data_IF_612477667274
#
_entry.id   IF_612477667274
#
_cell.length_a   1.000
_cell.length_b   1.000
_cell.length_c   1.000
_cell.angle_alpha   90.00
_cell.angle_beta   90.00
_cell.angle_gamma   90.00
#
_symmetry.space_group_name_H-M   'P 1'
#
loop_
_entity.id
_entity.type
_entity.pdbx_description
1 polymer ?
#
# COMPACT_ATOMS: atom_id res chain seq x y z
N UNK A 1 -21.66 13.91 9.08
CA UNK A 1 -21.17 13.05 9.79
C UNK A 1 -22.08 11.85 9.63
N UNK A 2 -22.87 11.95 9.20
CA UNK A 2 -22.99 10.21 8.85
C UNK A 2 -22.24 9.16 8.03
N UNK A 3 -21.52 9.87 7.15
CA UNK A 3 -20.55 9.05 6.20
C UNK A 3 -18.95 8.66 7.24
N UNK A 4 -18.64 9.44 8.01
CA UNK A 4 -17.79 9.41 9.11
C UNK A 4 -18.08 7.85 9.70
N UNK A 5 -19.81 8.34 10.41
CA UNK A 5 -19.82 7.16 11.50
C UNK A 5 -20.12 5.34 10.09
N UNK A 6 -20.59 5.76 9.54
CA UNK A 6 -20.55 4.49 8.58
C UNK A 6 -19.09 4.13 8.56
N UNK A 7 -17.90 4.90 8.08
CA UNK A 7 -16.79 4.27 7.83
C UNK A 7 -16.49 3.67 9.44
N UNK A 8 -16.55 4.41 10.74
CA UNK A 8 -16.11 4.33 11.60
C UNK A 8 -16.74 3.14 12.19
N UNK A 9 -17.80 2.74 12.19
CA UNK A 9 -18.83 1.23 11.98
C UNK A 9 -18.08 0.08 11.50
N UNK A 10 -18.01 0.28 9.75
CA UNK A 10 -17.71 -0.68 8.92
C UNK A 10 -16.51 -1.26 9.06
N UNK A 11 -14.89 -0.27 9.52
CA UNK A 11 -13.76 -0.38 9.90
C UNK A 11 -13.69 -1.10 11.92
N UNK A 12 -14.80 -0.92 12.45
CA UNK A 12 -14.75 -1.23 13.75
C UNK A 12 -13.88 -0.41 14.37
N UNK A 13 -13.40 1.36 13.46
CA UNK A 13 -12.83 2.41 14.25
C UNK A 13 -13.46 3.07 15.61
N UNK A 14 -15.18 2.51 15.44
CA UNK A 14 -15.87 2.88 17.18
C UNK A 14 -15.41 2.31 18.42
N UNK A 15 -14.21 0.85 17.86
CA UNK A 15 -14.07 0.33 18.73
C UNK A 15 -12.51 0.82 19.58
N UNK A 16 -12.01 0.99 18.75
CA UNK A 16 -10.82 1.10 18.71
C UNK A 16 -10.30 3.10 19.35
N UNK A 17 -10.71 4.07 18.77
CA UNK A 17 -10.59 5.01 19.11
C UNK A 17 -11.65 5.63 20.17
N UNK A 18 -11.38 6.42 21.20
CA UNK A 18 -12.02 6.18 22.23
C UNK A 18 -12.89 8.08 21.53
N UNK A 19 -14.32 8.12 21.89
CA UNK A 19 -15.42 8.44 21.88
C UNK A 19 -15.07 10.21 21.45
N UNK A 20 -14.37 10.83 22.45
CA UNK A 20 -13.65 12.11 22.66
C UNK A 20 -13.05 12.42 21.11
N UNK A 21 -12.64 10.85 20.44
CA UNK A 21 -11.77 11.60 19.03
C UNK A 21 -12.67 11.51 18.12
N UNK A 22 -13.96 11.40 17.81
CA UNK A 22 -14.82 10.82 17.05
C UNK A 22 -15.09 12.20 16.47
N UNK A 23 -15.96 13.52 17.15
CA UNK A 23 -15.65 14.49 16.82
C UNK A 23 -14.38 15.35 15.99
N UNK A 24 -13.40 14.87 16.15
CA UNK A 24 -12.08 15.64 15.76
C UNK A 24 -11.80 15.32 14.65
N UNK A 25 -12.67 13.64 13.89
CA UNK A 25 -12.30 13.09 12.43
C UNK A 25 -12.60 14.31 11.66
N UNK A 26 -12.42 14.23 10.69
CA UNK A 26 -13.06 14.80 9.38
C UNK A 26 -12.84 13.90 8.08
N UNK A 27 -13.27 13.60 7.21
CA UNK A 27 -13.35 13.30 5.77
C UNK A 27 -12.93 13.96 4.88
N UNK A 28 -11.50 13.27 4.27
CA UNK A 28 -10.72 13.79 3.05
C UNK A 28 -10.85 13.66 1.95
N UNK A 29 -10.87 14.19 0.59
CA UNK A 29 -11.18 13.11 -0.51
C UNK A 29 -9.94 13.83 -1.60
N UNK A 30 -9.00 12.56 -2.12
CA UNK A 30 -8.41 12.99 -3.24
C UNK A 30 -8.44 12.50 -4.13
N UNK A 31 -7.81 13.41 -5.24
CA UNK A 31 -8.36 12.70 -6.58
C UNK A 31 -7.46 11.74 -7.37
N UNK A 32 -7.18 11.02 -8.11
CA UNK A 32 -6.00 10.34 -8.68
C UNK A 32 -5.10 11.39 -8.95
N UNK A 33 -4.01 10.79 -8.16
CA UNK A 33 -2.36 11.68 -8.61
C UNK A 33 -2.26 12.46 -7.56
N UNK A 34 -2.84 12.69 -6.78
CA UNK A 34 -2.50 13.84 -6.01
C UNK A 34 -1.72 13.39 -4.68
N UNK A 35 -1.34 14.13 -4.08
CA UNK A 35 -0.14 13.62 -2.99
C UNK A 35 -1.53 14.01 -1.63
N UNK A 36 -1.16 13.36 -0.67
CA UNK A 36 -2.06 12.65 0.72
C UNK A 36 -0.51 13.35 1.60
N UNK A 37 0.65 12.88 1.02
CA UNK A 37 1.44 13.21 2.29
C UNK A 37 3.03 13.54 1.62
N UNK A 38 3.87 14.46 1.68
CA UNK A 38 5.22 14.54 0.80
C UNK A 38 6.30 14.43 1.95
N UNK A 39 7.01 13.45 1.66
CA UNK A 39 8.54 13.16 2.32
C UNK A 39 9.26 14.49 3.05
N UNK A 40 9.48 14.67 4.15
CA UNK A 40 10.10 15.71 4.73
C UNK A 40 9.28 16.75 5.34
N UNK A 41 8.24 16.75 4.86
CA UNK A 41 6.81 17.85 5.38
C UNK A 41 6.32 17.66 6.58
N UNK A 42 6.57 18.78 7.50
CA UNK A 42 6.32 18.85 9.03
C UNK A 42 4.57 17.76 8.79
N UNK A 43 4.60 16.10 9.75
CA UNK A 43 3.62 15.73 10.08
C UNK A 43 2.70 15.72 11.31
N UNK A 44 1.40 16.30 10.99
CA UNK A 44 0.38 17.07 11.65
C UNK A 44 -0.99 16.20 11.84
N UNK A 45 -1.06 14.88 11.20
CA UNK A 45 -2.25 14.75 11.56
C UNK A 45 -2.44 12.84 10.73
N UNK A 46 -2.88 12.02 11.28
CA UNK A 46 -3.12 10.44 10.98
C UNK A 46 -4.28 10.47 10.45
N UNK A 47 -4.01 9.47 9.55
CA UNK A 47 -5.01 9.28 7.99
C UNK A 47 -5.30 7.67 7.97
N UNK A 48 -6.63 7.41 8.26
CA UNK A 48 -7.42 6.05 7.79
C UNK A 48 -7.64 6.01 6.40
N UNK A 49 -7.10 4.76 5.52
CA UNK A 49 -7.40 5.12 4.39
C UNK A 49 -9.00 4.30 4.19
N UNK A 50 -9.86 4.77 3.94
CA UNK A 50 -10.74 4.32 3.92
C UNK A 50 -12.07 3.91 2.46
N UNK A 51 -11.65 4.39 1.84
CA UNK A 51 -11.50 3.63 0.36
C UNK A 51 -10.80 4.27 -1.00
N UNK A 52 -10.52 3.66 -1.45
CA UNK A 52 -9.68 4.03 -2.66
C UNK A 52 -7.76 3.18 -2.93
N UNK A 53 -7.19 3.19 -3.50
CA UNK A 53 -5.65 2.81 -3.20
C UNK A 53 -5.15 3.86 -3.38
N UNK A 54 -3.42 3.90 -2.57
CA UNK A 54 -2.64 4.70 -2.47
C UNK A 54 -1.21 3.91 -2.91
N UNK A 55 -0.37 4.85 -3.07
CA UNK A 55 1.08 4.20 -3.09
C UNK A 55 1.59 5.10 -2.41
N UNK A 56 2.50 4.18 -1.81
CA UNK A 56 3.83 5.01 -1.09
C UNK A 56 5.20 4.57 -1.39
N UNK A 57 5.91 5.57 -1.81
CA UNK A 57 7.13 5.90 -2.25
C UNK A 57 7.75 6.78 -1.38
N UNK A 58 9.48 6.72 -1.26
CA UNK A 58 10.64 6.81 -0.94
C UNK A 58 11.71 7.82 -1.86
N UNK A 59 12.36 8.96 -1.76
CA UNK A 59 12.76 9.73 -2.50
C UNK A 59 14.12 9.88 -1.64
N UNK A 60 15.63 9.01 -2.45
CA UNK A 60 16.51 8.76 -1.77
C UNK A 60 17.12 10.61 -1.78
N UNK A 61 17.99 10.88 -1.35
CA UNK A 61 18.73 11.99 -1.19
C UNK A 61 19.32 11.94 -2.64
N UNK A 62 19.95 11.23 -3.69
CA UNK A 62 20.18 11.53 -5.11
C UNK A 62 19.26 11.67 -5.94
N UNK A 63 17.95 11.75 -5.30
CA UNK A 63 16.64 12.24 -6.22
C UNK A 63 15.69 10.70 -6.59
N UNK A 64 16.82 9.58 -6.60
CA UNK A 64 15.74 8.37 -7.16
C UNK A 64 15.09 7.81 -6.54
N UNK A 65 13.67 7.98 -6.91
CA UNK A 65 12.50 7.69 -6.50
C UNK A 65 12.20 5.79 -6.49
N UNK A 66 11.51 5.19 -5.46
CA UNK A 66 11.75 3.85 -5.01
C UNK A 66 10.08 3.76 -4.33
N UNK A 67 9.27 2.78 -5.12
CA UNK A 67 7.95 2.23 -4.51
C UNK A 67 7.75 1.09 -3.86
N UNK A 68 7.78 1.32 -2.38
CA UNK A 68 8.18 1.33 -1.11
C UNK A 68 6.32 -0.29 -1.36
N UNK A 69 5.50 0.48 -1.31
CA UNK A 69 4.03 -0.36 -1.43
C UNK A 69 2.83 0.49 -1.90
N UNK A 70 1.90 -0.67 -2.16
CA UNK A 70 0.49 -0.17 -2.36
C UNK A 70 -0.07 -0.30 -1.02
N UNK A 71 -1.39 0.51 -0.87
CA UNK A 71 -2.18 0.32 0.64
C UNK A 71 -3.31 0.29 -0.14
N UNK A 72 -4.40 -0.66 0.70
CA UNK A 72 -5.49 -0.50 0.80
C UNK A 72 -6.00 -0.55 1.72
N UNK A 73 -7.74 -0.08 2.33
CA UNK A 73 -8.79 -0.44 3.41
C UNK A 73 -8.27 -1.64 4.13
N UNK A 74 -8.14 -1.17 5.32
CA UNK A 74 -8.04 -0.24 6.24
C UNK A 74 -5.97 -0.03 6.60
N UNK A 75 -5.74 0.93 6.23
CA UNK A 75 -4.01 1.20 6.40
C UNK A 75 -4.16 2.45 7.13
N UNK A 76 -2.96 2.85 7.68
CA UNK A 76 -2.81 4.13 8.27
C UNK A 76 -1.49 4.73 7.71
N UNK A 77 -1.58 5.79 7.53
CA UNK A 77 -0.31 7.28 7.01
C UNK A 77 -0.27 8.06 7.91
N UNK A 78 0.94 8.56 8.55
CA UNK A 78 1.73 9.68 9.93
C UNK A 78 1.50 8.19 11.10
N UNK A 79 1.46 7.08 10.89
CA UNK A 79 1.41 5.98 12.78
C UNK A 79 2.56 6.65 12.88
N UNK A 80 4.20 6.15 12.53
CA UNK A 80 5.17 6.13 12.93
C UNK A 80 5.93 7.83 12.46
N UNK A 81 5.16 8.59 12.10
CA UNK A 81 5.29 9.71 12.28
C UNK A 81 4.90 10.55 13.39
N UNK A 82 3.38 9.83 14.02
CA UNK A 82 2.63 10.29 15.57
C UNK A 82 3.78 10.22 16.29
N UNK A 83 4.15 8.54 16.42
CA UNK A 83 4.73 7.98 17.49
C UNK A 83 5.75 8.83 17.67
N UNK A 84 7.01 8.63 16.19
CA UNK A 84 8.50 9.79 16.56
C UNK A 84 8.68 11.02 16.49
N UNK A 85 7.36 11.69 16.13
CA UNK A 85 7.17 12.75 16.19
C UNK A 85 8.32 13.60 15.38
N UNK A 86 8.46 12.64 14.10
CA UNK A 86 9.28 12.98 12.99
C UNK A 86 8.54 13.76 11.65
N UNK A 87 8.92 14.17 10.43
CA UNK A 87 8.43 14.78 9.37
C UNK A 87 7.91 13.55 8.85
N UNK A 88 7.07 13.55 7.70
CA UNK A 88 7.13 12.74 6.53
C UNK A 88 7.74 11.89 6.21
N UNK A 89 8.27 10.77 6.39
CA UNK A 89 9.22 10.00 6.44
C UNK A 89 9.23 8.99 4.44
N UNK A 90 8.08 8.97 3.96
CA UNK A 90 7.77 8.74 2.61
C UNK A 90 6.62 9.78 1.91
N UNK A 91 6.66 10.17 0.83
CA UNK A 91 5.63 10.60 -0.38
C UNK A 91 4.58 10.00 -0.26
N UNK A 92 3.20 9.78 -0.22
CA UNK A 92 2.34 8.92 -0.10
C UNK A 92 0.81 9.94 -1.27
N UNK A 93 0.61 9.09 -2.38
CA UNK A 93 -0.27 9.40 -3.49
C UNK A 93 -1.55 8.86 -3.58
N UNK A 94 -2.49 8.98 -4.16
CA UNK A 94 -3.72 8.86 -4.52
C UNK A 94 -3.55 7.73 -5.93
N UNK A 95 -4.07 6.63 -5.89
CA UNK A 95 -3.63 6.23 -7.67
C UNK A 95 -5.14 5.79 -7.79
N UNK A 96 -6.19 5.89 -7.09
CA UNK A 96 -7.47 5.88 -7.42
C UNK A 96 -8.03 7.27 -6.84
N UNK A 97 -9.31 7.61 -7.03
CA UNK A 97 -10.57 8.29 -5.94
C UNK A 97 -9.88 7.78 -4.68
N UNK A 98 -9.73 8.53 -3.68
CA UNK A 98 -9.31 8.21 -2.23
C UNK A 98 -10.19 8.94 -1.28
N UNK A 99 -10.53 8.32 -0.35
CA UNK A 99 -11.49 9.04 1.13
C UNK A 99 -10.52 8.60 2.40
N UNK A 100 -10.44 9.56 2.95
CA UNK A 100 -9.63 9.30 4.71
C UNK A 100 -9.77 9.93 5.56
N UNK A 101 -10.69 8.68 6.62
CA UNK A 101 -10.28 9.70 8.20
C UNK A 101 -9.43 9.99 8.36
N UNK A 102 -9.33 11.00 8.44
CA UNK A 102 -7.90 12.15 9.07
C UNK A 102 -8.20 12.79 10.57
N UNK A 103 -7.20 12.38 11.83
CA UNK A 103 -7.44 13.25 12.87
C UNK A 103 -6.06 14.24 13.32
N UNK A 104 -5.97 15.55 13.74
CA UNK A 104 -4.99 15.95 14.43
C UNK A 104 -4.30 15.40 15.27
N UNK A 105 -2.67 15.39 15.10
CA UNK A 105 -2.22 14.36 16.35
C UNK A 105 -2.36 15.31 17.68
N UNK A 106 -2.28 16.52 17.09
CA UNK A 106 -2.53 16.95 19.26
C UNK A 106 -3.88 16.84 19.86
N UNK A 107 -4.84 16.09 18.87
CA UNK A 107 -6.23 15.67 19.15
C UNK A 107 -5.77 14.18 19.74
N UNK A 108 -5.51 13.64 18.80
CA UNK A 108 -4.68 12.05 19.63
C UNK A 108 -4.07 12.17 20.72
N UNK A 109 -3.21 12.95 20.94
CA UNK A 109 -2.55 13.81 21.81
C UNK A 109 -3.28 13.81 23.25
N UNK A 110 -3.96 14.33 23.07
CA UNK A 110 -4.96 15.04 24.28
C UNK A 110 -5.73 13.93 24.89
N UNK A 111 -6.42 13.33 23.86
CA UNK A 111 -8.00 12.37 24.04
C UNK A 111 -7.52 10.76 23.66
N UNK A 112 -6.35 10.29 23.68
CA UNK A 112 -6.22 9.07 23.49
C UNK A 112 -4.63 8.64 23.30
N UNK A 113 -4.13 9.61 24.02
CA UNK A 113 -2.45 8.91 24.46
C UNK A 113 -2.44 7.64 25.97
N UNK A 114 -3.31 8.20 26.65
CA UNK A 114 -3.48 6.86 27.43
C UNK A 114 -4.32 5.70 27.29
N UNK A 115 -5.16 5.77 25.94
CA UNK A 115 -5.88 5.06 25.74
C UNK A 115 -5.29 3.52 25.40
N UNK A 116 -5.12 2.60 26.55
CA UNK A 116 -4.47 0.86 26.41
C UNK A 116 -5.62 0.54 24.95
N UNK A 117 -6.42 0.68 24.55
CA UNK A 117 -7.06 0.02 23.10
C UNK A 117 -6.75 0.55 21.82
N UNK A 118 -6.41 2.00 21.66
CA UNK A 118 -5.55 2.93 20.89
C UNK A 118 -4.44 2.70 20.63
N UNK A 119 -3.27 2.20 21.79
CA UNK A 119 -1.90 1.64 21.20
C UNK A 119 -1.88 0.72 21.36
N UNK A 120 -2.35 -0.11 21.50
CA UNK A 120 -2.11 -1.59 20.77
C UNK A 120 -2.65 -1.97 19.65
N UNK A 121 -4.08 -1.18 19.15
CA UNK A 121 -4.37 -1.29 17.88
C UNK A 121 -3.31 -0.40 17.15
N UNK A 122 -2.17 1.14 17.42
CA UNK A 122 -1.07 1.24 16.33
C UNK A 122 0.06 0.23 16.75
N UNK A 123 0.19 -0.54 17.63
CA UNK A 123 1.22 -1.23 18.14
C UNK A 123 1.32 -2.21 17.19
N UNK A 124 -0.50 -2.66 16.90
CA UNK A 124 -0.28 -4.12 16.14
C UNK A 124 0.13 -3.41 14.62
N UNK A 125 -0.88 -2.36 14.38
CA UNK A 125 -0.74 -1.63 12.86
C UNK A 125 0.82 -1.78 12.23
N UNK A 126 1.62 -1.28 13.02
CA UNK A 126 2.85 -0.84 12.87
C UNK A 126 3.53 -2.26 12.72
N UNK A 127 3.91 -3.38 13.83
CA UNK A 127 4.31 -4.44 13.78
C UNK A 127 3.74 -5.47 12.71
N UNK A 128 2.51 -5.29 12.24
CA UNK A 128 2.17 -6.04 11.07
C UNK A 128 3.10 -5.23 9.69
N UNK A 129 3.48 -4.02 9.81
CA UNK A 129 4.16 -3.16 8.69
C UNK A 129 5.02 -3.84 8.41
N UNK A 130 6.02 -3.82 10.00
CA UNK A 130 7.27 -4.24 9.87
C UNK A 130 7.38 -5.67 9.58
N UNK A 131 6.47 -6.85 9.86
CA UNK A 131 6.44 -7.87 9.25
C UNK A 131 6.34 -8.32 8.09
N UNK A 132 5.16 -7.25 7.79
CA UNK A 132 5.22 -7.52 5.69
C UNK A 132 6.50 -6.94 5.17
N UNK A 133 7.38 -6.13 5.65
CA UNK A 133 8.33 -5.21 4.92
C UNK A 133 9.72 -6.33 5.37
N UNK A 134 9.68 -7.37 6.11
CA UNK A 134 10.69 -8.15 6.35
C UNK A 134 10.51 -9.44 5.43
N UNK A 135 9.74 -9.90 5.12
CA UNK A 135 8.82 -10.52 4.20
C UNK A 135 9.39 -10.43 2.98
N UNK A 136 8.55 -9.22 2.86
CA UNK A 136 9.04 -8.94 1.43
C UNK A 136 10.22 -8.38 0.77
N UNK A 137 11.38 -8.00 1.70
CA UNK A 137 12.49 -7.95 1.46
C UNK A 137 13.35 -9.46 1.72
N UNK A 138 13.13 -10.26 2.48
CA UNK A 138 13.20 -11.82 2.44
C UNK A 138 13.51 -12.43 1.37
N UNK A 139 12.03 -12.28 0.49
CA UNK A 139 11.31 -12.53 -0.23
C UNK A 139 12.27 -12.07 -1.88
N UNK A 140 12.31 -10.99 -2.34
CA UNK A 140 13.18 -9.97 -2.54
C UNK A 140 14.75 -10.27 -3.03
N UNK A 141 15.42 -11.02 -2.26
CA UNK A 141 16.67 -11.09 -1.65
C UNK A 141 16.84 -12.83 -2.28
N UNK A 142 15.97 -13.81 -1.37
CA UNK A 142 15.84 -15.04 -2.42
C UNK A 142 15.67 -15.77 -3.60
N UNK A 143 14.80 -14.92 -4.16
CA UNK A 143 13.94 -15.45 -5.27
C UNK A 143 14.44 -14.24 -6.44
N UNK A 144 14.47 -15.15 -7.62
CA UNK A 144 15.00 -14.67 -9.24
C UNK A 144 13.49 -13.96 -9.24
N UNK A 145 13.91 -12.76 -10.27
CA UNK A 145 12.97 -11.54 -11.12
C UNK A 145 11.79 -12.84 -11.25
N UNK A 146 12.27 -13.50 -12.13
CA UNK A 146 10.61 -14.66 -12.59
C UNK A 146 9.89 -14.77 -11.98
N UNK A 147 10.00 -15.43 -10.67
CA UNK A 147 9.46 -15.88 -9.65
C UNK A 147 8.61 -14.80 -8.68
N UNK A 148 9.10 -13.61 -8.59
CA UNK A 148 9.03 -12.27 -7.73
C UNK A 148 7.82 -11.67 -8.56
N UNK A 149 7.95 -11.19 -10.09
CA UNK A 149 7.19 -11.22 -10.66
C UNK A 149 5.48 -11.75 -11.13
N UNK A 150 5.59 -13.11 -11.46
CA UNK A 150 4.79 -14.42 -11.32
C UNK A 150 3.83 -14.13 -9.74
N UNK A 151 4.74 -13.94 -9.08
CA UNK A 151 4.26 -13.78 -7.88
C UNK A 151 3.40 -12.56 -7.66
N UNK A 152 3.62 -11.58 -7.77
CA UNK A 152 3.48 -10.34 -8.12
C UNK A 152 1.73 -10.09 -8.82
N UNK A 153 2.35 -10.50 -10.20
CA UNK A 153 1.27 -10.53 -11.10
C UNK A 153 -0.16 -11.84 -10.63
N UNK A 154 -0.10 -12.38 -10.25
CA UNK A 154 -0.91 -13.54 -9.10
C UNK A 154 -1.64 -13.10 -7.77
N UNK A 155 -0.79 -12.05 -7.02
CA UNK A 155 -1.45 -11.29 -5.70
C UNK A 155 -2.12 -10.82 -6.54
N UNK A 156 -2.41 -9.74 -7.69
CA UNK A 156 -2.84 -8.13 -8.51
C UNK A 156 -4.00 -9.30 -9.25
N UNK A 157 -4.21 -10.26 -9.47
CA UNK A 157 -5.63 -10.55 -10.25
C UNK A 157 -6.04 -11.85 -9.83
N UNK A 158 -7.10 -11.48 -9.39
CA UNK A 158 -8.20 -12.21 -8.07
C UNK A 158 -8.14 -14.05 -9.09
N UNK A 159 -8.82 -14.80 -8.61
CA UNK A 159 -9.06 -15.76 -9.45
C UNK A 159 -10.12 -15.98 -10.41
N UNK A 160 -11.05 -14.97 -10.20
CA UNK A 160 -12.36 -14.67 -10.88
C UNK A 160 -12.04 -13.93 -11.53
N UNK A 161 -10.92 -13.30 -12.00
CA UNK A 161 -10.95 -12.26 -12.70
C UNK A 161 -9.80 -12.38 -14.27
N UNK A 162 -10.21 -13.02 -15.72
CA UNK A 162 -9.17 -12.81 -16.48
C UNK A 162 -8.66 -11.72 -16.88
N UNK A 163 -9.53 -10.70 -16.77
CA UNK A 163 -8.90 -9.19 -17.22
C UNK A 163 -8.03 -8.63 -16.10
N UNK A 164 -6.79 -8.62 -16.31
CA UNK A 164 -5.85 -7.43 -15.55
C UNK A 164 -6.25 -6.00 -15.38
N UNK A 165 -5.57 -6.09 -14.19
CA UNK A 165 -5.57 -4.62 -13.41
C UNK A 165 -4.91 -4.28 -14.16
N UNK A 166 -5.25 -2.38 -14.45
CA UNK A 166 -4.43 -1.78 -15.49
C UNK A 166 -3.10 -2.02 -14.60
N UNK A 167 -2.14 -1.82 -15.09
CA UNK A 167 -0.66 -2.27 -14.51
C UNK A 167 -0.16 -1.04 -14.61
N UNK A 168 0.19 -0.29 -13.21
CA UNK A 168 0.80 0.14 -12.50
C UNK A 168 2.00 0.22 -13.25
N UNK A 169 2.65 1.81 -13.47
CA UNK A 169 3.52 1.89 -14.37
C UNK A 169 5.62 0.85 -14.20
N UNK A 170 4.77 -0.02 -14.97
CA UNK A 170 6.22 -0.91 -14.98
C UNK A 170 7.51 -0.65 -14.45
N UNK A 171 8.20 0.96 -14.03
CA UNK A 171 8.61 0.95 -13.06
C UNK A 171 8.42 1.02 -11.93
N UNK A 172 6.93 1.72 -10.98
CA UNK A 172 6.39 0.88 -9.63
C UNK A 172 6.98 -0.43 -9.49
N UNK A 173 6.10 -1.36 -10.44
CA UNK A 173 6.05 -2.69 -10.74
C UNK A 173 7.96 -3.29 -10.04
N UNK A 174 8.83 -2.41 -10.96
CA UNK A 174 10.31 -2.75 -11.25
C UNK A 174 10.83 -2.38 -9.31
N UNK A 175 10.19 -1.64 -8.99
CA UNK A 175 10.61 -0.53 -7.99
C UNK A 175 10.30 -1.68 -6.16
N UNK A 176 9.17 -2.13 -6.88
CA UNK A 176 8.35 -3.24 -5.73
C UNK A 176 8.82 -3.94 -5.77
N UNK A 177 9.22 -5.16 -6.70
CA UNK A 177 10.18 -6.17 -6.82
C UNK A 177 11.78 -6.32 -6.61
N UNK A 178 11.85 -5.07 -6.27
CA UNK A 178 13.52 -4.87 -6.08
C UNK A 178 14.69 -4.98 -7.61
N UNK A 179 13.52 -4.55 -8.60
CA UNK A 179 14.80 -4.86 -9.83
C UNK A 179 14.76 -3.72 -10.58
N UNK A 180 15.22 -3.80 -12.24
CA UNK A 180 15.03 -2.60 -12.95
C UNK A 180 13.96 -3.36 -14.16
N UNK A 181 13.33 -1.55 -14.69
CA UNK A 181 12.49 -1.83 -15.83
C UNK A 181 12.88 -2.37 -16.84
N UNK A 182 14.01 -2.51 -17.25
CA UNK A 182 14.53 -3.95 -17.98
C UNK A 182 14.30 -4.88 -18.20
N UNK A 183 14.37 -5.25 -16.75
CA UNK A 183 14.85 -6.77 -16.29
C UNK A 183 13.19 -6.83 -16.05
N UNK A 184 12.28 -6.27 -15.54
CA UNK A 184 10.90 -6.25 -15.63
C UNK A 184 10.65 -6.62 -17.41
N UNK A 185 11.16 -5.71 -18.35
CA UNK A 185 10.15 -5.85 -19.42
C UNK A 185 10.55 -6.99 -20.12
N UNK A 186 11.92 -7.55 -20.23
CA UNK A 186 12.43 -8.57 -20.76
C UNK A 186 11.98 -10.16 -19.83
N UNK A 187 11.56 -10.54 -18.79
CA UNK A 187 10.58 -11.34 -18.19
C UNK A 187 9.41 -11.06 -18.81
N UNK A 188 8.85 -10.17 -18.84
CA UNK A 188 7.44 -10.00 -19.24
C UNK A 188 7.05 -11.18 -20.83
N UNK A 189 8.00 -10.32 -21.50
CA UNK A 189 8.80 -10.80 -23.13
C UNK A 189 8.47 -12.35 -23.02
N UNK A 190 8.92 -12.77 -22.14
CA UNK A 190 9.57 -14.23 -21.86
C UNK A 190 8.45 -15.08 -21.74
N UNK A 191 7.25 -13.89 -20.47
CA UNK A 191 6.30 -15.02 -19.88
C UNK A 191 5.19 -14.63 -21.30
N UNK A 192 4.93 -14.00 -22.19
CA UNK A 192 4.01 -13.96 -23.54
C UNK A 192 4.70 -14.81 -24.13
N UNK A 193 5.64 -15.08 -24.59
CA UNK A 193 7.11 -16.19 -25.35
C UNK A 193 6.13 -17.79 -25.01
N UNK A 194 5.91 -17.67 -23.59
CA UNK A 194 5.75 -19.12 -23.00
C UNK A 194 3.93 -18.94 -23.01
N UNK A 195 3.28 -18.10 -23.37
CA UNK A 195 1.62 -18.08 -23.66
C UNK A 195 1.13 -17.96 -21.85
N UNK A 196 1.73 -17.41 -20.67
CA UNK A 196 1.82 -17.31 -19.93
C UNK A 196 0.81 -16.14 -19.24
N UNK A 197 0.89 -15.17 -19.70
CA UNK A 197 0.26 -13.82 -20.08
C UNK A 197 -0.34 -13.64 -21.45
N UNK A 198 -1.10 -12.50 -21.95
CA UNK A 198 -0.80 -11.60 -22.68
C UNK A 198 -1.12 -10.37 -21.89
N UNK A 199 -0.23 -9.56 -23.40
CA UNK A 199 0.14 -8.21 -22.81
C UNK A 199 -0.32 -7.11 -23.86
N UNK A 200 -1.04 -6.01 -23.66
CA UNK A 200 -1.00 -5.13 -24.53
C UNK A 200 -0.24 -3.67 -23.53
N UNK A 201 -0.84 -2.38 -24.59
CA UNK A 201 -0.13 -1.21 -23.79
C UNK A 201 -0.24 -0.71 -22.32
N UNK A 202 -1.33 -1.24 -22.01
CA UNK A 202 -2.00 -0.58 -20.57
C UNK A 202 -2.55 -1.52 -19.77
N UNK A 203 -2.18 -3.40 -20.22
CA UNK A 203 -3.34 -4.19 -19.56
C UNK A 203 -2.16 -5.27 -19.78
N UNK A 204 -1.94 -6.03 -18.69
CA UNK A 204 -1.45 -7.50 -18.47
C UNK A 204 -2.47 -8.59 -18.21
N UNK A 205 -2.83 -9.26 -19.01
CA UNK A 205 -3.87 -10.62 -18.72
C UNK A 205 -3.17 -11.99 -18.53
N UNK A 206 -3.55 -12.60 -17.48
CA UNK A 206 -2.71 -14.05 -17.05
C UNK A 206 -3.78 -14.84 -18.25
N UNK A 207 -3.35 -15.88 -18.88
CA UNK A 207 -3.14 -16.32 -19.77
C UNK A 207 -3.32 -18.00 -19.03
N UNK A 208 -2.73 -18.67 -18.29
CA UNK A 208 -2.17 -19.69 -17.72
C UNK A 208 -1.78 -19.05 -16.32
N UNK A 209 -2.71 -19.10 -15.29
CA UNK A 209 -2.66 -19.37 -14.30
C UNK A 209 -2.08 -20.18 -13.71
N UNK A 210 -1.80 -21.31 -14.07
CA UNK A 210 -1.26 -22.96 -13.63
C UNK A 210 0.11 -23.07 -13.92
N UNK A 211 0.81 -22.34 -14.83
CA UNK A 211 1.94 -22.03 -15.34
C UNK A 211 2.52 -21.02 -14.45
N UNK A 212 1.89 -19.84 -14.31
CA UNK A 212 2.24 -19.01 -13.66
C UNK A 212 2.72 -19.12 -11.97
N UNK A 213 1.78 -19.82 -11.37
CA UNK A 213 2.02 -20.97 -10.05
C UNK A 213 3.46 -21.76 -10.29
N UNK A 214 3.27 -22.45 -10.91
CA UNK A 214 4.26 -23.29 -11.17
C UNK A 214 6.17 -22.69 -11.38
N UNK A 215 6.06 -21.39 -12.15
CA UNK A 215 6.87 -20.33 -11.91
C UNK A 215 7.09 -20.36 -10.68
N UNK A 216 6.30 -19.76 -9.81
CA UNK A 216 6.24 -19.08 -8.38
C UNK A 216 7.17 -20.02 -7.83
N UNK A 217 6.34 -21.79 -7.92
CA UNK A 217 7.77 -22.64 -7.13
C UNK A 217 6.40 -22.84 -5.37
N UNK A 218 5.39 -22.18 -6.10
CA UNK A 218 4.31 -22.55 -4.90
C UNK A 218 4.12 -20.92 -3.71
N UNK A 219 5.46 -20.62 -4.28
CA UNK A 219 6.09 -18.71 -3.37
C UNK A 219 5.05 -17.95 -3.86
N UNK A 220 3.55 -17.68 -3.19
CA UNK A 220 3.07 -16.44 -3.83
C UNK A 220 3.30 -14.96 -2.89
N UNK A 221 3.61 -14.00 -3.48
CA UNK A 221 3.86 -12.59 -2.41
C UNK A 221 2.50 -12.76 -2.18
N UNK A 222 2.09 -12.73 -0.55
CA UNK A 222 1.22 -12.48 0.21
C UNK A 222 1.32 -11.00 0.64
#
# INVERSE_FOLDING_TARGET
MEQIDRYMKRYGLDEVLPSAVRPQLKLVRYVTGEAICTQGAKAEQLHFLVSGKIRVAHTSAAGKRLVLSFKHPLDLIGDIEYVRRTPFLNTVEAVTPVEMLVVRFDDLARHAKEDVTWLHYLLEGITKKFEMKSQSMSFNLFYPVDVRLASYLLSMTPEETTLGSTVDELTDIADLIGTSYRHVNRTLKRFVEQGLIERDRRSIAIMDRAGLIAVTGESIYE
#
